data_IF_350077260426
#
_entry.id   IF_350077260426
#
_cell.length_a   1.000
_cell.length_b   1.000
_cell.length_c   1.000
_cell.angle_alpha   90.00
_cell.angle_beta   90.00
_cell.angle_gamma   90.00
#
_symmetry.space_group_name_H-M   'P 1'
#
loop_
_entity.id
_entity.type
_entity.pdbx_description
1 polymer ?
#
# COMPACT_ATOMS: atom_id res chain seq x y z
N UNK A 1 0.37 9.73 5.35
CA UNK A 1 -0.78 8.86 5.37
C UNK A 1 -1.64 8.30 4.23
N UNK A 2 -0.72 8.79 3.28
CA UNK A 2 -0.82 7.69 1.96
C UNK A 2 -1.44 6.52 1.93
N UNK A 3 -1.01 5.69 2.81
CA UNK A 3 -0.68 3.93 2.58
C UNK A 3 -2.69 3.43 2.81
N UNK A 4 -3.35 3.97 4.03
CA UNK A 4 -4.76 4.07 4.07
C UNK A 4 -5.84 4.09 3.06
N UNK A 5 -5.04 5.33 1.79
CA UNK A 5 -6.07 5.28 0.50
C UNK A 5 -5.50 4.51 -0.11
N UNK A 6 -4.32 3.70 -0.23
CA UNK A 6 -3.75 2.72 -1.21
C UNK A 6 -4.46 1.50 -0.96
N UNK A 7 -4.79 1.84 0.26
CA UNK A 7 -5.16 0.23 0.82
C UNK A 7 -6.32 0.01 0.88
N UNK A 8 -7.46 0.78 0.84
CA UNK A 8 -8.44 1.30 0.06
C UNK A 8 -9.22 0.92 -1.07
N UNK A 9 -8.64 1.31 -1.57
CA UNK A 9 -8.85 1.27 -3.21
C UNK A 9 -8.12 -0.43 -3.57
N UNK A 10 -7.65 -1.04 -3.08
CA UNK A 10 -6.64 -2.14 -3.23
C UNK A 10 -7.98 -2.87 -2.86
N UNK A 11 -8.42 -3.07 -2.06
CA UNK A 11 -9.47 -3.29 -1.04
C UNK A 11 -11.27 -3.45 -2.33
N UNK A 12 -11.05 -2.01 -2.56
CA UNK A 12 -12.34 -2.19 -3.66
C UNK A 12 -11.55 -2.88 -4.59
N UNK A 13 -10.71 -2.57 -5.73
CA UNK A 13 -10.58 -3.46 -6.64
C UNK A 13 -10.60 -4.98 -6.48
N UNK A 14 -9.85 -5.15 -5.50
CA UNK A 14 -10.21 -6.68 -5.45
C UNK A 14 -11.42 -7.07 -5.30
N UNK A 15 -12.66 -6.32 -4.49
CA UNK A 15 -13.96 -6.79 -4.18
C UNK A 15 -14.42 -6.64 -5.42
N UNK A 16 -14.24 -5.83 -6.17
CA UNK A 16 -14.99 -5.47 -7.54
C UNK A 16 -14.53 -6.73 -8.81
N UNK A 17 -13.78 -6.88 -8.58
CA UNK A 17 -13.05 -8.11 -9.46
C UNK A 17 -13.22 -9.44 -8.94
N UNK A 18 -13.45 -9.81 -7.94
CA UNK A 18 -13.65 -10.92 -7.26
C UNK A 18 -15.28 -11.10 -7.74
N UNK A 19 -16.30 -9.82 -7.62
CA UNK A 19 -17.77 -9.78 -7.89
C UNK A 19 -18.01 -9.84 -9.26
N UNK A 20 -17.58 -9.59 -10.23
CA UNK A 20 -17.25 -9.49 -11.58
C UNK A 20 -16.46 -11.34 -11.93
N UNK A 21 -15.96 -11.59 -11.40
CA UNK A 21 -15.56 -13.45 -11.44
C UNK A 21 -15.80 -13.96 -11.18
N UNK A 22 -17.39 -13.70 -10.48
CA UNK A 22 -18.40 -14.71 -9.33
C UNK A 22 -17.64 -15.60 -8.46
N UNK A 23 -16.31 -15.01 -7.90
CA UNK A 23 -15.54 -15.87 -6.91
C UNK A 23 -16.29 -16.04 -5.98
N UNK A 24 -16.68 -17.52 -5.29
CA UNK A 24 -17.11 -17.79 -4.04
C UNK A 24 -16.57 -17.33 -2.93
N UNK A 25 -17.10 -17.09 -1.89
CA UNK A 25 -16.51 -15.96 -0.79
C UNK A 25 -15.93 -15.06 -1.30
N UNK A 26 -16.42 -14.13 -2.31
CA UNK A 26 -15.48 -12.77 -2.17
C UNK A 26 -14.75 -11.86 -1.11
N UNK A 27 -15.86 -11.78 0.15
CA UNK A 27 -15.48 -11.41 1.21
C UNK A 27 -14.69 -11.67 2.00
N UNK A 28 -14.41 -13.01 2.04
CA UNK A 28 -13.46 -13.59 2.48
C UNK A 28 -11.96 -12.93 1.97
N UNK A 29 -11.98 -13.48 0.99
CA UNK A 29 -10.82 -12.94 -0.17
C UNK A 29 -10.55 -11.41 0.39
N UNK A 30 -11.30 -10.36 0.23
CA UNK A 30 -11.24 -9.04 0.29
C UNK A 30 -10.69 -9.20 2.16
N UNK A 31 -10.92 -9.73 2.96
CA UNK A 31 -10.14 -9.98 4.23
C UNK A 31 -8.91 -10.36 4.65
N UNK A 32 -8.96 -11.76 3.37
CA UNK A 32 -7.41 -12.19 3.41
C UNK A 32 -6.38 -11.22 2.61
N UNK A 33 -6.66 -10.19 1.65
CA UNK A 33 -5.92 -9.26 1.14
C UNK A 33 -6.04 -7.54 2.18
N UNK A 34 -6.79 -7.99 2.85
CA UNK A 34 -6.67 -6.43 3.65
C UNK A 34 -5.48 -7.01 4.84
N UNK A 35 -5.49 -8.00 5.45
CA UNK A 35 -4.57 -8.53 6.17
C UNK A 35 -3.34 -8.35 5.63
N UNK A 36 -3.66 -9.25 4.70
CA UNK A 36 -1.99 -9.08 3.48
C UNK A 36 -1.15 -7.66 3.39
N UNK A 37 -2.06 -6.85 3.09
CA UNK A 37 -1.65 -5.50 2.86
C UNK A 37 -1.35 -5.08 4.22
N UNK A 38 -1.81 -4.70 5.32
CA UNK A 38 -1.39 -4.41 6.78
C UNK A 38 -0.46 -4.89 7.29
N UNK A 39 -0.36 -6.55 7.41
CA UNK A 39 0.89 -7.35 7.26
C UNK A 39 2.48 -6.19 6.42
N UNK A 40 2.08 -6.21 4.90
CA UNK A 40 3.28 -5.81 4.55
C UNK A 40 3.69 -4.32 4.95
N UNK A 41 2.66 -3.40 5.33
CA UNK A 41 3.04 -2.22 5.22
C UNK A 41 3.49 -2.11 7.14
N UNK A 42 3.16 -3.13 7.95
CA UNK A 42 3.88 -3.30 9.08
C UNK A 42 5.11 -3.89 9.06
N UNK A 43 5.54 -4.79 7.94
CA UNK A 43 6.99 -4.95 7.63
C UNK A 43 7.74 -3.86 7.22
N UNK A 44 6.96 -3.35 5.84
CA UNK A 44 7.32 -2.57 5.44
C UNK A 44 8.30 -1.25 5.85
N UNK A 45 7.61 -1.22 7.15
CA UNK A 45 7.53 0.57 7.40
C UNK A 45 8.52 0.31 8.69
N UNK A 46 8.54 -0.93 9.22
CA UNK A 46 9.72 -1.47 10.07
C UNK A 46 11.27 -1.61 9.46
N UNK A 47 10.95 -2.27 8.25
CA UNK A 47 12.11 -2.50 7.39
C UNK A 47 12.75 -0.81 7.41
N UNK A 48 12.06 -0.16 6.68
CA UNK A 48 12.50 1.29 6.07
C UNK A 48 13.19 2.34 6.95
N UNK A 49 12.49 1.93 8.61
CA UNK A 49 12.94 2.57 10.03
C UNK A 49 14.42 2.00 10.17
N UNK A 50 14.58 0.61 10.01
CA UNK A 50 15.83 0.21 9.99
C UNK A 50 16.86 0.46 9.29
N UNK A 51 16.64 1.18 8.29
CA UNK A 51 17.52 1.59 6.83
C UNK A 51 17.83 2.64 7.38
N UNK A 52 16.96 3.69 7.45
CA UNK A 52 17.13 4.99 7.64
C UNK A 52 18.15 5.38 9.06
N UNK A 53 17.63 4.24 9.87
CA UNK A 53 18.61 4.10 11.23
C UNK A 53 20.03 3.76 11.16
N UNK A 54 20.26 2.96 10.19
CA UNK A 54 21.43 2.02 10.33
C UNK A 54 22.45 2.96 9.14
N UNK A 55 21.68 3.78 8.24
CA UNK A 55 22.30 5.11 7.43
C UNK A 55 22.58 6.27 8.38
N UNK A 56 22.51 6.57 9.52
CA UNK A 56 22.23 7.27 10.60
C UNK A 56 23.08 7.10 12.11
N UNK A 57 23.44 5.47 12.28
CA UNK A 57 24.65 4.99 13.13
C UNK A 57 25.63 5.32 12.97
N UNK A 58 26.08 6.00 11.82
CA UNK A 58 27.24 6.49 10.83
C UNK A 58 27.44 7.64 11.54
N UNK A 59 26.59 8.65 11.75
CA UNK A 59 27.25 9.75 12.52
C UNK A 59 27.08 10.16 13.82
N UNK A 60 27.50 9.49 14.96
CA UNK A 60 28.16 9.64 16.00
C UNK A 60 27.30 9.91 17.29
N UNK A 61 27.40 9.54 18.61
CA UNK A 61 27.11 8.80 19.60
C UNK A 61 26.07 10.12 19.99
N UNK A 62 24.96 9.20 20.93
CA UNK A 62 24.41 10.10 21.77
C UNK A 62 22.54 9.81 21.39
N UNK A 63 22.10 8.56 20.53
CA UNK A 63 20.61 8.51 20.14
C UNK A 63 20.42 7.12 20.43
N UNK A 64 19.27 7.63 22.20
CA UNK A 64 18.86 6.63 22.12
C UNK A 64 17.08 7.18 21.70
N UNK A 65 16.47 6.51 21.07
CA UNK A 65 15.43 6.49 19.82
C UNK A 65 14.54 5.53 20.12
N UNK A 66 13.38 5.57 21.36
CA UNK A 66 12.03 4.43 21.06
C UNK A 66 11.60 3.58 19.62
N UNK A 67 11.55 2.64 19.74
CA UNK A 67 11.39 2.36 18.22
C UNK A 67 9.99 2.72 17.76
N UNK A 68 9.24 2.43 18.78
CA UNK A 68 7.53 3.25 18.42
C UNK A 68 7.18 3.98 18.70
N UNK A 69 8.22 5.21 18.12
CA UNK A 69 8.31 7.01 17.90
C UNK A 69 8.06 7.51 16.66
N UNK A 70 6.90 7.27 16.15
CA UNK A 70 6.53 7.80 14.35
C UNK A 70 6.59 9.15 14.21
N UNK A 71 6.59 9.84 15.33
CA UNK A 71 5.53 11.51 15.44
C UNK A 71 7.19 12.38 15.26
N UNK A 72 8.28 11.99 14.54
CA UNK A 72 9.58 13.05 14.67
C UNK A 72 10.73 12.75 13.61
N UNK A 73 9.95 12.60 12.89
CA UNK A 73 10.96 12.34 11.04
C UNK A 73 11.27 13.49 10.69
N UNK A 74 10.64 14.53 10.81
CA UNK A 74 10.98 15.88 9.82
C UNK A 74 11.70 16.57 10.60
N UNK A 75 12.28 16.62 12.22
CA UNK A 75 13.52 17.74 12.98
C UNK A 75 15.06 16.63 13.51
N UNK A 76 15.06 15.83 12.94
CA UNK A 76 16.02 14.93 13.39
C UNK A 76 16.99 14.81 12.32
N UNK A 77 18.04 16.09 11.93
CA UNK A 77 19.22 15.83 10.62
C UNK A 77 19.61 15.65 9.56
N UNK A 78 18.79 14.12 9.34
CA UNK A 78 18.87 13.40 7.98
C UNK A 78 17.98 13.64 6.81
N UNK A 79 16.66 14.66 7.30
CA UNK A 79 15.81 14.99 6.09
C UNK A 79 15.62 16.10 5.43
N UNK A 80 16.78 17.11 6.21
CA UNK A 80 17.32 18.33 5.74
C UNK A 80 17.74 18.46 4.11
N UNK A 81 17.26 19.10 3.25
CA UNK A 81 17.46 19.51 1.93
C UNK A 81 16.99 18.32 1.02
N UNK A 82 17.38 18.67 -0.54
CA UNK A 82 16.53 18.03 -1.88
C UNK A 82 16.56 16.76 -1.48
N UNK A 83 17.93 16.49 -1.18
CA UNK A 83 18.12 15.00 -0.92
C UNK A 83 17.39 14.14 -0.02
N UNK A 84 17.31 15.02 1.19
CA UNK A 84 16.30 14.22 2.50
C UNK A 84 14.73 14.26 1.73
N UNK A 85 14.65 15.57 1.29
CA UNK A 85 12.58 15.36 0.91
C UNK A 85 12.52 14.59 -0.02
N UNK A 86 13.78 13.83 -1.25
CA UNK A 86 13.32 12.74 -2.02
C UNK A 86 13.41 11.37 -0.93
N UNK A 87 13.91 11.34 -0.41
CA UNK A 87 13.79 10.15 0.89
C UNK A 87 13.29 10.01 1.57
N UNK A 88 12.27 10.74 2.44
CA UNK A 88 11.02 11.13 3.02
C UNK A 88 10.24 10.75 1.87
N UNK A 89 10.16 11.06 0.55
CA UNK A 89 9.07 10.44 -0.04
C UNK A 89 8.76 9.14 -0.90
N UNK A 90 10.27 8.65 -1.16
CA UNK A 90 10.44 7.22 -1.00
C UNK A 90 9.77 6.36 0.09
N UNK A 91 10.14 6.56 1.08
CA UNK A 91 9.56 5.86 2.23
C UNK A 91 8.53 5.87 3.02
N UNK A 92 7.47 7.30 2.32
CA UNK A 92 6.52 7.04 2.61
C UNK A 92 5.34 6.38 1.48
N UNK A 93 5.80 6.00 0.58
CA UNK A 93 5.24 5.57 -0.63
C UNK A 93 5.88 4.09 -1.12
N UNK A 94 7.01 3.61 -0.10
CA UNK A 94 7.33 2.20 -0.71
C UNK A 94 6.24 1.37 -0.09
N UNK A 95 6.12 1.67 1.17
CA UNK A 95 5.44 0.65 1.98
C UNK A 95 3.98 0.24 0.88
N UNK A 96 3.63 1.26 1.11
CA UNK A 96 2.26 1.06 0.37
C UNK A 96 2.09 0.91 -1.25
N UNK A 97 3.18 0.78 -1.96
CA UNK A 97 3.42 0.53 -3.48
C UNK A 97 3.68 -1.11 -2.87
N UNK A 98 4.22 -1.82 -2.33
CA UNK A 98 5.11 -2.76 -1.83
C UNK A 98 3.87 -4.02 -1.05
N UNK A 99 2.67 -3.07 -0.58
CA UNK A 99 1.42 -3.75 -0.12
C UNK A 99 0.68 -3.93 -1.32
N UNK A 100 0.18 -3.01 -2.07
CA UNK A 100 -0.52 -3.01 -3.69
C UNK A 100 0.20 -3.94 -4.56
N UNK A 101 1.16 -4.25 -4.15
CA UNK A 101 1.74 -5.30 -5.24
C UNK A 101 1.54 -6.30 -4.48
N UNK A 102 1.49 -7.13 -3.54
CA UNK A 102 1.57 -8.11 -2.67
C UNK A 102 -0.17 -8.56 -2.92
N UNK A 103 -0.60 -7.61 -2.71
CA UNK A 103 -2.53 -7.81 -2.86
C UNK A 103 -3.09 -8.11 -4.63
N UNK A 104 -1.98 -7.64 -5.62
CA UNK A 104 -2.24 -7.76 -6.70
C UNK A 104 -1.54 -9.20 -7.34
N UNK A 105 -0.71 -9.83 -6.78
CA UNK A 105 -0.78 -10.98 -6.39
C UNK A 105 -0.87 -12.25 -6.02
N UNK A 106 -1.81 -11.80 -4.46
CA UNK A 106 -2.66 -12.98 -4.44
C UNK A 106 -4.09 -12.22 -4.97
N UNK A 107 -4.85 -11.48 -5.56
CA UNK A 107 -5.40 -11.50 -5.96
C UNK A 107 -5.46 -11.93 -7.58
N UNK A 108 -4.33 -12.07 -8.19
CA UNK A 108 -4.23 -12.36 -9.55
C UNK A 108 -4.13 -14.42 -9.74
N UNK A 109 -3.42 -14.85 -8.80
CA UNK A 109 -2.85 -16.03 -8.66
C UNK A 109 -4.32 -17.09 -7.66
N UNK A 110 -4.62 -16.44 -6.32
CA UNK A 110 -5.21 -17.40 -5.63
C UNK A 110 -7.03 -16.86 -5.93
N UNK A 111 -7.07 -15.49 -6.13
CA UNK A 111 -8.81 -14.99 -6.44
C UNK A 111 -8.93 -15.38 -7.59
N UNK A 112 -8.54 -14.87 -8.83
CA UNK A 112 -8.70 -15.06 -10.30
C UNK A 112 -8.86 -16.06 -10.89
N UNK A 113 -7.04 -16.67 -10.28
CA UNK A 113 -6.68 -17.94 -10.58
C UNK A 113 -6.16 -18.01 -12.01
N UNK A 114 -5.67 -16.35 -12.36
CA UNK A 114 -5.01 -16.49 -13.43
C UNK A 114 -3.43 -16.41 -13.59
N UNK A 115 -2.87 -16.17 -14.65
CA UNK A 115 -1.04 -16.36 -14.86
C UNK A 115 -0.80 -15.03 -14.44
N UNK A 116 0.02 -14.64 -13.80
CA UNK A 116 0.60 -13.97 -13.89
C UNK A 116 1.46 -13.20 -14.77
N UNK A 117 0.67 -12.05 -15.35
CA UNK A 117 1.30 -11.05 -16.55
C UNK A 117 0.93 -9.92 -15.82
N UNK A 118 1.68 -9.32 -16.71
CA UNK A 118 1.55 -7.62 -16.43
C UNK A 118 -0.05 -7.35 -16.80
N UNK A 119 -0.45 -7.72 -17.80
CA UNK A 119 -1.69 -7.70 -17.97
C UNK A 119 -3.27 -7.85 -16.57
N UNK A 120 -2.67 -9.68 -16.14
CA UNK A 120 -3.38 -9.66 -14.83
C UNK A 120 -3.43 -9.04 -13.83
N UNK A 121 -1.95 -8.56 -13.80
CA UNK A 121 -1.69 -7.94 -12.42
C UNK A 121 -2.44 -6.34 -12.39
N UNK A 122 -2.54 -6.06 -13.35
CA UNK A 122 -3.65 -4.56 -13.28
C UNK A 122 -4.90 -4.57 -13.72
N UNK A 123 -5.36 -5.44 -13.82
CA UNK A 123 -6.76 -5.71 -14.80
C UNK A 123 -7.83 -5.18 -13.91
N UNK A 124 -8.51 -4.36 -14.34
CA UNK A 124 -10.16 -4.16 -13.65
C UNK A 124 -9.72 -3.15 -13.16
N UNK A 125 -8.61 -2.30 -12.90
CA UNK A 125 -8.38 -0.99 -12.20
C UNK A 125 -8.74 0.24 -12.82
N UNK A 126 -8.87 0.29 -14.10
CA UNK A 126 -9.58 1.83 -14.82
C UNK A 126 -11.32 1.26 -14.62
N UNK A 127 -11.28 0.17 -14.67
CA UNK A 127 -13.57 -0.01 -14.67
C UNK A 127 -13.28 0.23 -12.72
N UNK A 128 -12.54 -0.34 -12.01
CA UNK A 128 -12.75 0.08 -10.62
C UNK A 128 -12.80 2.15 -10.64
N UNK A 129 -11.98 2.79 -10.90
CA UNK A 129 -12.24 4.07 -11.15
C UNK A 129 -13.44 4.98 -11.69
N UNK A 130 -13.37 4.34 -12.71
CA UNK A 130 -15.09 4.39 -13.80
C UNK A 130 -16.37 4.33 -12.35
N UNK A 131 -16.29 3.20 -12.12
CA UNK A 131 -17.35 2.67 -10.51
C UNK A 131 -17.02 4.06 -10.04
N UNK A 132 -15.99 4.07 -9.65
CA UNK A 132 -16.02 4.96 -8.12
C UNK A 132 -16.51 6.15 -8.46
N UNK A 133 -16.30 6.70 -9.62
CA UNK A 133 -16.56 8.14 -10.56
C UNK A 133 -18.26 8.02 -10.41
N UNK A 134 -18.36 6.72 -10.95
CA UNK A 134 -20.03 6.27 -11.15
C UNK A 134 -21.10 6.61 -9.88
N UNK A 135 -20.41 6.21 -9.06
CA UNK A 135 -21.31 5.98 -7.38
C UNK A 135 -21.36 7.81 -6.90
N UNK A 136 -20.71 8.35 -7.20
CA UNK A 136 -21.25 9.72 -6.94
C UNK A 136 -21.82 10.96 -8.05
N UNK A 137 -22.46 9.80 -9.19
CA UNK A 137 -23.76 10.53 -9.88
C UNK A 137 -24.93 10.22 -8.94
N UNK A 138 -25.38 11.10 -9.14
CA UNK A 138 -27.02 11.06 -8.46
C UNK A 138 -27.81 10.48 -8.79
N UNK A 139 -29.02 10.03 -8.44
CA UNK A 139 -29.94 8.37 -9.11
C UNK A 139 -30.59 8.79 -10.10
N UNK A 140 -30.59 10.39 -10.29
CA UNK A 140 -31.46 11.32 -11.51
C UNK A 140 -30.49 11.27 -12.61
N UNK A 141 -29.28 11.23 -12.59
CA UNK A 141 -28.17 11.17 -13.65
C UNK A 141 -27.44 10.13 -14.20
N UNK A 142 -28.21 8.34 -13.31
CA UNK A 142 -27.25 7.48 -13.74
C UNK A 142 -27.97 6.98 -15.04
#
# INVERSE_FOLDING_TARGET
MIGGIVGLLALIWVYQTATKANVTNGVMWVMICAAAYLASQFIMIGAANYIIESMRADQGEGYERDLMSVGDRKNLGGFQGSKGTLSSVFFELFPPIAGFMLVALIRTKFVLKESITKTNLFSGIGSMFISIKESFKNPDQK
#
